data_IF_098629991385
#
_entry.id   IF_098629991385
#
_cell.length_a   1.000
_cell.length_b   1.000
_cell.length_c   1.000
_cell.angle_alpha   90.00
_cell.angle_beta   90.00
_cell.angle_gamma   90.00
#
_symmetry.space_group_name_H-M   'P 1'
#
loop_
_entity.id
_entity.type
_entity.pdbx_description
1 polymer ?
#
# COMPACT_ATOMS: atom_id res chain seq x y z
N UNK A 1 7.62 18.64 -13.79
CA UNK A 1 8.02 19.82 -14.35
C UNK A 1 9.84 19.34 -14.98
N UNK A 2 9.66 19.13 -16.26
CA UNK A 2 10.45 18.23 -17.04
C UNK A 2 11.21 19.42 -17.85
N UNK A 3 12.85 19.30 -17.46
CA UNK A 3 14.09 20.08 -18.01
C UNK A 3 14.11 19.51 -19.16
N UNK A 4 13.39 19.92 -20.22
CA UNK A 4 13.80 19.75 -21.84
C UNK A 4 15.48 20.00 -21.20
N UNK A 5 16.82 19.29 -21.74
CA UNK A 5 17.94 19.08 -21.81
C UNK A 5 18.71 19.89 -23.55
N UNK A 6 18.61 20.56 -23.91
CA UNK A 6 19.05 21.25 -25.32
C UNK A 6 20.28 20.87 -25.49
N UNK A 7 20.45 19.79 -26.02
CA UNK A 7 21.80 19.67 -26.77
C UNK A 7 22.14 20.24 -27.70
N UNK A 8 22.49 21.01 -28.06
CA UNK A 8 23.31 21.74 -29.22
C UNK A 8 24.38 20.65 -30.27
N UNK A 9 23.48 19.78 -30.60
CA UNK A 9 24.27 19.16 -32.10
C UNK A 9 25.07 20.13 -32.46
N UNK A 10 26.32 20.01 -32.64
CA UNK A 10 27.35 20.79 -33.53
C UNK A 10 27.37 19.78 -34.67
N UNK A 11 26.89 20.21 -35.40
CA UNK A 11 26.48 19.61 -37.19
C UNK A 11 28.36 19.79 -37.73
N UNK A 12 29.12 19.01 -37.43
CA UNK A 12 30.07 18.84 -38.57
C UNK A 12 30.42 18.99 -39.91
N UNK A 13 29.95 20.36 -40.56
CA UNK A 13 29.95 20.60 -41.83
C UNK A 13 30.95 19.99 -42.58
N UNK A 14 31.14 18.95 -42.71
CA UNK A 14 32.41 18.25 -44.06
C UNK A 14 31.87 18.83 -45.01
N UNK A 15 32.86 20.11 -45.75
CA UNK A 15 32.81 20.41 -47.18
C UNK A 15 32.91 19.59 -48.06
N UNK A 16 32.49 19.35 -49.30
CA UNK A 16 32.50 18.60 -50.30
C UNK A 16 33.61 18.84 -51.35
N UNK A 17 35.01 17.52 -50.92
CA UNK A 17 35.57 17.84 -52.06
C UNK A 17 36.27 16.91 -52.79
N UNK A 18 36.63 17.06 -53.95
CA UNK A 18 36.67 16.09 -55.41
C UNK A 18 37.44 15.26 -55.23
N UNK A 19 36.89 14.11 -55.38
CA UNK A 19 37.85 12.60 -55.17
C UNK A 19 38.65 12.90 -56.95
N UNK A 20 39.71 12.63 -57.09
CA UNK A 20 40.73 12.36 -57.67
C UNK A 20 40.83 11.60 -58.48
N UNK A 21 40.31 11.28 -59.86
CA UNK A 21 40.59 10.15 -60.60
C UNK A 21 41.66 9.72 -60.83
N UNK A 22 41.77 8.46 -60.96
CA UNK A 22 43.54 7.42 -61.57
C UNK A 22 44.03 8.33 -62.80
N UNK A 23 43.70 8.85 -63.65
CA UNK A 23 44.50 9.09 -64.52
C UNK A 23 44.54 10.26 -63.84
N UNK A 24 44.15 11.41 -63.02
CA UNK A 24 45.05 12.41 -63.10
C UNK A 24 46.32 12.35 -62.08
N UNK A 25 45.80 10.99 -61.10
CA UNK A 25 47.36 11.06 -60.26
C UNK A 25 48.52 10.58 -60.94
N UNK A 26 48.61 10.00 -62.13
CA UNK A 26 49.44 9.90 -63.23
C UNK A 26 50.04 11.13 -63.64
N UNK A 27 49.46 11.94 -64.07
CA UNK A 27 50.07 13.12 -64.66
C UNK A 27 51.06 14.54 -63.91
N UNK A 28 50.92 13.72 -62.53
CA UNK A 28 51.24 15.48 -61.59
C UNK A 28 53.15 15.46 -61.31
N UNK A 29 53.41 15.90 -61.06
CA UNK A 29 55.00 16.27 -60.68
C UNK A 29 55.23 15.58 -59.29
N UNK A 30 56.53 15.16 -58.90
CA UNK A 30 56.74 14.93 -57.22
C UNK A 30 56.55 15.62 -56.62
N UNK A 31 56.58 17.11 -56.74
CA UNK A 31 56.25 18.36 -55.57
C UNK A 31 54.62 17.92 -55.20
N UNK A 32 53.87 17.83 -56.35
CA UNK A 32 52.23 18.17 -56.40
C UNK A 32 52.05 16.76 -54.99
N UNK A 33 52.76 15.14 -56.07
CA UNK A 33 52.41 14.64 -55.18
C UNK A 33 52.45 14.08 -53.70
N UNK A 34 53.60 14.84 -53.91
CA UNK A 34 53.92 14.94 -51.77
C UNK A 34 53.09 16.00 -51.31
N UNK A 35 52.89 16.55 -51.77
CA UNK A 35 51.81 17.75 -51.48
C UNK A 35 50.46 17.30 -50.77
N UNK A 36 49.81 16.27 -52.01
CA UNK A 36 48.92 15.39 -51.65
C UNK A 36 48.50 14.79 -51.09
N UNK A 37 49.78 13.66 -50.78
CA UNK A 37 50.07 12.62 -49.52
C UNK A 37 49.97 13.35 -48.22
N UNK A 38 50.55 14.31 -48.17
CA UNK A 38 50.80 15.04 -46.89
C UNK A 38 49.41 15.94 -46.37
N UNK A 39 48.51 16.15 -47.07
CA UNK A 39 47.44 16.56 -47.04
C UNK A 39 46.01 15.34 -46.91
N UNK A 40 46.77 13.99 -47.16
CA UNK A 40 45.76 12.83 -47.08
C UNK A 40 45.99 12.43 -45.77
N UNK A 41 47.26 12.39 -45.50
CA UNK A 41 47.84 11.68 -43.75
C UNK A 41 47.46 13.17 -43.06
N UNK A 42 47.56 14.50 -43.33
CA UNK A 42 46.70 15.05 -42.00
C UNK A 42 45.70 15.20 -41.33
N UNK A 43 44.86 14.87 -42.91
CA UNK A 43 43.18 14.73 -42.59
C UNK A 43 42.62 13.13 -41.93
N UNK A 44 43.61 12.15 -42.08
CA UNK A 44 43.67 10.85 -41.48
C UNK A 44 43.76 10.91 -40.38
N UNK A 45 44.89 12.05 -40.03
CA UNK A 45 45.50 12.05 -38.14
C UNK A 45 44.33 12.91 -38.05
N UNK A 46 43.79 13.80 -38.61
CA UNK A 46 42.78 14.23 -38.04
C UNK A 46 41.28 13.50 -37.14
N UNK A 47 41.10 12.78 -38.54
CA UNK A 47 40.02 11.58 -38.31
C UNK A 47 40.29 10.97 -37.25
N UNK A 48 41.28 9.87 -37.43
CA UNK A 48 41.73 9.45 -36.01
C UNK A 48 41.77 10.24 -34.97
N UNK A 49 42.54 10.81 -34.29
CA UNK A 49 42.06 12.15 -33.26
C UNK A 49 40.58 12.06 -32.90
N UNK A 50 39.84 12.92 -33.64
CA UNK A 50 38.54 12.60 -33.49
C UNK A 50 37.35 11.19 -33.33
N UNK A 51 38.05 10.06 -33.30
CA UNK A 51 37.71 9.15 -33.28
C UNK A 51 38.16 8.93 -31.82
N UNK A 52 39.60 8.89 -31.53
CA UNK A 52 40.28 8.22 -30.17
C UNK A 52 39.57 9.19 -29.23
N UNK A 53 38.94 10.46 -29.47
CA UNK A 53 38.48 11.64 -28.33
C UNK A 53 36.90 11.09 -28.49
N UNK A 54 35.97 10.38 -29.25
CA UNK A 54 34.45 10.15 -28.77
C UNK A 54 34.38 8.61 -28.15
N UNK A 55 35.94 7.71 -28.48
CA UNK A 55 35.59 6.47 -28.09
C UNK A 55 36.35 7.11 -26.49
N UNK A 56 36.97 7.66 -26.16
CA UNK A 56 37.28 8.28 -24.34
C UNK A 56 36.10 8.56 -23.68
N UNK A 57 34.96 9.60 -24.46
CA UNK A 57 34.33 10.01 -24.25
C UNK A 57 32.82 8.85 -23.47
N UNK A 58 32.77 7.81 -24.96
CA UNK A 58 32.11 6.83 -24.27
C UNK A 58 32.33 5.72 -23.17
N UNK A 59 33.71 5.75 -23.30
CA UNK A 59 34.23 4.91 -21.95
C UNK A 59 33.75 5.37 -20.77
N UNK A 60 34.09 6.93 -20.39
CA UNK A 60 33.73 7.52 -18.86
C UNK A 60 31.89 7.51 -19.31
N UNK A 61 31.55 7.61 -19.75
CA UNK A 61 29.99 7.55 -19.95
C UNK A 61 29.86 5.81 -19.92
N UNK A 62 29.91 5.20 -20.15
CA UNK A 62 29.40 3.91 -19.85
C UNK A 62 30.13 3.43 -18.55
N UNK A 63 31.36 3.96 -17.62
CA UNK A 63 32.05 3.94 -16.33
C UNK A 63 30.90 4.73 -15.28
N UNK A 64 29.92 5.56 -15.72
CA UNK A 64 29.00 6.23 -15.19
C UNK A 64 27.67 5.55 -15.21
N UNK A 65 27.41 4.65 -16.08
CA UNK A 65 26.36 3.96 -16.62
C UNK A 65 26.35 2.91 -15.39
N UNK A 66 27.61 2.09 -16.14
CA UNK A 66 27.80 0.76 -14.76
C UNK A 66 27.52 1.39 -13.45
N UNK A 67 28.74 2.69 -12.65
CA UNK A 67 28.59 2.89 -11.50
C UNK A 67 26.94 3.26 -11.02
N UNK A 68 26.35 3.77 -11.68
CA UNK A 68 24.67 4.41 -11.57
C UNK A 68 23.86 3.19 -11.54
N UNK A 69 24.04 1.73 -12.32
CA UNK A 69 23.51 1.21 -12.51
C UNK A 69 23.93 -0.12 -11.01
N UNK A 70 25.08 -0.22 -10.42
CA UNK A 70 25.04 -0.78 -9.24
C UNK A 70 24.44 -0.14 -8.06
N UNK A 71 24.58 1.36 -8.37
CA UNK A 71 23.65 1.61 -7.18
C UNK A 71 22.18 1.62 -7.16
N UNK A 72 21.71 1.45 -8.27
CA UNK A 72 20.06 1.00 -8.28
C UNK A 72 19.84 0.06 -8.04
N UNK A 73 20.85 -1.35 -8.04
CA UNK A 73 20.70 -2.71 -7.91
C UNK A 73 20.71 -2.99 -6.12
N UNK A 74 21.31 -2.04 -5.56
CA UNK A 74 21.56 -1.99 -4.16
C UNK A 74 20.22 -1.44 -3.33
N UNK A 75 20.13 -0.05 -4.29
CA UNK A 75 18.50 0.16 -3.49
C UNK A 75 17.28 -0.61 -3.87
N UNK A 76 17.42 -1.40 -4.90
CA UNK A 76 16.52 -2.68 -5.52
C UNK A 76 16.42 -3.88 -4.51
N UNK A 77 17.83 -4.09 -3.86
CA UNK A 77 17.58 -4.71 -3.33
C UNK A 77 17.08 -4.83 -1.82
N UNK A 78 17.60 -3.48 -0.99
CA UNK A 78 16.84 -2.96 0.04
C UNK A 78 15.29 -3.42 -0.16
N UNK A 79 15.00 -2.46 -1.09
CA UNK A 79 13.58 -2.53 -1.32
C UNK A 79 12.49 -3.64 -1.09
N UNK A 80 13.52 -4.79 -1.37
CA UNK A 80 13.18 -5.94 -1.78
C UNK A 80 12.99 -6.87 -0.25
N UNK A 81 14.01 -6.27 0.38
CA UNK A 81 14.31 -7.26 2.11
C UNK A 81 13.03 -6.68 2.42
N UNK A 82 13.08 -5.32 2.00
CA UNK A 82 11.90 -4.32 2.86
C UNK A 82 10.36 -4.73 2.80
N UNK A 83 10.03 -5.28 1.59
CA UNK A 83 8.49 -5.23 1.22
C UNK A 83 8.56 -7.19 1.98
N UNK A 84 9.53 -8.08 1.74
CA UNK A 84 9.23 -9.46 2.39
C UNK A 84 9.31 -9.31 4.08
N UNK A 85 9.74 -8.35 4.79
CA UNK A 85 9.71 -7.97 6.12
C UNK A 85 8.21 -7.11 6.30
N UNK A 86 7.34 -6.59 5.68
CA UNK A 86 5.99 -6.51 5.51
C UNK A 86 5.03 -7.08 5.36
N UNK A 87 5.45 -8.54 4.54
CA UNK A 87 4.66 -9.22 3.84
C UNK A 87 4.41 -10.33 5.17
N UNK A 88 5.55 -10.46 5.77
CA UNK A 88 5.79 -11.64 6.94
C UNK A 88 4.37 -10.77 7.67
N UNK A 89 4.81 -9.10 8.59
CA UNK A 89 4.17 -8.64 9.76
C UNK A 89 2.73 -8.27 9.20
N UNK A 90 2.20 -8.36 8.00
CA UNK A 90 0.96 -7.99 7.64
C UNK A 90 0.67 -9.59 7.36
N UNK A 91 1.13 -11.14 7.46
CA UNK A 91 0.46 -11.95 7.79
C UNK A 91 0.04 -12.20 9.55
N UNK A 92 1.45 -12.02 9.81
CA UNK A 92 0.91 -11.99 11.52
C UNK A 92 -0.04 -11.21 11.95
N UNK A 93 -0.34 -10.01 11.29
CA UNK A 93 -1.74 -9.31 11.54
C UNK A 93 -2.84 -9.96 11.30
N UNK A 94 -2.77 -10.39 10.27
CA UNK A 94 -4.02 -11.18 9.74
C UNK A 94 -4.37 -12.04 10.48
N UNK A 95 -3.61 -12.64 11.10
CA UNK A 95 -3.59 -13.75 11.72
C UNK A 95 -4.16 -13.57 13.30
N UNK A 96 -3.85 -12.15 14.13
CA UNK A 96 -4.23 -12.02 14.88
C UNK A 96 -5.54 -11.03 14.98
N UNK A 97 -5.59 -11.08 13.73
CA UNK A 97 -7.25 -10.23 13.41
C UNK A 97 -8.36 -11.31 13.68
N UNK A 98 -8.08 -12.48 13.45
CA UNK A 98 -8.37 -13.74 13.41
C UNK A 98 -9.07 -14.29 14.28
N UNK A 99 -8.00 -14.61 14.87
CA UNK A 99 -7.86 -14.75 16.51
C UNK A 99 -8.83 -13.56 17.63
N UNK A 100 -8.62 -12.66 17.36
CA UNK A 100 -9.04 -11.34 18.01
C UNK A 100 -11.12 -11.37 17.43
N UNK A 101 -11.71 -11.43 16.05
CA UNK A 101 -13.17 -12.18 16.01
C UNK A 101 -13.69 -13.07 16.43
N UNK A 102 -12.35 -14.53 16.88
CA UNK A 102 -12.96 -15.59 17.29
C UNK A 102 -13.21 -15.30 18.64
N UNK A 103 -12.37 -14.43 19.46
CA UNK A 103 -12.61 -14.01 20.98
C UNK A 103 -13.65 -13.47 21.15
N UNK A 104 -14.09 -12.14 20.16
CA UNK A 104 -15.36 -11.17 20.10
C UNK A 104 -16.31 -12.15 19.77
N UNK A 105 -16.37 -13.20 18.83
CA UNK A 105 -17.71 -14.04 18.94
C UNK A 105 -18.10 -14.73 19.94
N UNK A 106 -17.08 -15.18 20.38
CA UNK A 106 -17.42 -16.35 21.65
C UNK A 106 -17.88 -15.27 22.96
N UNK A 107 -17.53 -14.29 23.18
CA UNK A 107 -18.01 -13.09 24.16
C UNK A 107 -19.45 -12.67 23.79
N UNK A 108 -19.44 -12.61 22.23
CA UNK A 108 -20.90 -12.20 22.36
C UNK A 108 -22.25 -13.13 22.44
N UNK A 109 -21.22 -14.51 22.14
CA UNK A 109 -22.24 -16.06 22.46
C UNK A 109 -22.61 -15.66 24.20
N UNK A 110 -21.62 -15.65 24.75
CA UNK A 110 -21.48 -15.77 26.40
C UNK A 110 -22.40 -14.82 27.05
N UNK A 111 -22.55 -13.81 26.42
CA UNK A 111 -23.10 -12.49 26.69
C UNK A 111 -24.64 -12.59 26.46
N UNK A 112 -24.98 -13.35 25.12
CA UNK A 112 -26.15 -13.37 24.37
C UNK A 112 -26.61 -14.52 26.00
N UNK A 113 -25.68 -15.49 26.11
CA UNK A 113 -26.76 -16.53 27.15
C UNK A 113 -26.54 -16.48 28.40
N UNK A 114 -26.13 -15.16 28.72
CA UNK A 114 -26.28 -15.04 30.06
C UNK A 114 -27.42 -13.72 30.09
N UNK A 115 -27.45 -13.40 28.97
CA UNK A 115 -28.87 -11.91 28.75
C UNK A 115 -30.10 -12.81 29.01
N UNK A 116 -30.10 -13.96 28.32
CA UNK A 116 -31.56 -15.20 28.47
C UNK A 116 -31.59 -16.03 29.64
N UNK A 117 -30.53 -15.94 30.48
CA UNK A 117 -30.53 -16.70 31.70
C UNK A 117 -31.05 -15.79 32.76
N UNK A 118 -30.75 -14.66 32.66
CA UNK A 118 -31.27 -13.46 33.18
C UNK A 118 -33.02 -13.50 33.43
N UNK A 119 -32.92 -13.46 32.07
CA UNK A 119 -34.54 -13.42 31.54
C UNK A 119 -35.67 -14.63 31.98
N UNK A 120 -34.70 -15.44 31.39
CA UNK A 120 -36.03 -16.95 31.79
C UNK A 120 -36.35 -17.02 33.66
N UNK A 121 -35.74 -16.28 34.23
CA UNK A 121 -35.93 -15.96 36.17
C UNK A 121 -36.97 -14.79 35.97
N UNK A 122 -37.17 -14.09 34.96
CA UNK A 122 -38.31 -12.93 35.27
C UNK A 122 -39.71 -13.37 34.80
N UNK A 123 -40.31 -12.83 35.81
CA UNK A 123 -41.81 -13.09 35.54
C UNK A 123 -42.76 -11.74 35.04
N UNK A 124 -43.35 -11.97 33.90
CA UNK A 124 -44.18 -10.86 33.17
C UNK A 124 -45.42 -10.95 34.10
N UNK A 125 -46.33 -10.22 34.34
CA UNK A 125 -47.76 -10.30 35.27
C UNK A 125 -48.22 -9.49 34.42
N UNK A 126 -49.78 -9.59 33.05
CA UNK A 126 -50.08 -9.20 32.51
C UNK A 126 -51.94 -8.87 33.11
N UNK A 127 -52.69 -7.78 32.75
CA UNK A 127 -53.93 -7.26 32.97
C UNK A 127 -54.01 -6.77 34.32
N UNK A 128 -53.17 -5.92 34.83
CA UNK A 128 -53.28 -5.36 36.04
C UNK A 128 -53.85 -3.44 35.91
N UNK A 129 -54.91 -3.52 36.50
CA UNK A 129 -55.64 -2.00 36.30
C UNK A 129 -54.59 -1.12 36.48
N UNK A 130 -54.23 0.26 35.34
CA UNK A 130 -53.34 0.83 35.30
C UNK A 130 -53.37 1.49 36.76
N UNK A 131 -51.82 2.42 37.43
CA UNK A 131 -52.01 2.78 38.42
C UNK A 131 -51.99 2.20 39.56
N UNK A 132 -52.58 0.66 39.53
CA UNK A 132 -52.84 -0.10 40.70
C UNK A 132 -51.37 -0.58 41.70
N UNK A 133 -50.18 -0.32 41.15
CA UNK A 133 -49.02 -0.58 40.95
C UNK A 133 -48.39 0.79 42.02
N UNK A 134 -48.54 1.84 41.82
CA UNK A 134 -48.42 3.25 42.41
C UNK A 134 -49.21 3.94 43.56
N UNK A 135 -50.48 2.77 43.60
CA UNK A 135 -51.09 2.74 44.68
C UNK A 135 -51.02 1.87 46.01
N UNK A 136 -50.82 0.94 45.85
CA UNK A 136 -50.09 -0.21 46.45
C UNK A 136 -49.01 -0.60 46.70
N UNK A 137 -48.00 -0.80 45.97
CA UNK A 137 -47.03 -0.59 45.94
C UNK A 137 -46.42 -2.14 45.19
N UNK A 138 -45.61 -2.29 43.99
CA UNK A 138 -45.41 -3.64 43.72
C UNK A 138 -45.30 -4.52 44.30
N UNK A 139 -44.72 -4.83 45.35
CA UNK A 139 -44.24 -5.56 46.06
C UNK A 139 -45.51 -6.51 46.88
N UNK A 140 -46.36 -5.15 47.43
CA UNK A 140 -47.62 -5.56 47.75
C UNK A 140 -48.91 -6.22 47.46
N UNK A 141 -48.30 -5.86 46.06
CA UNK A 141 -49.40 -6.27 44.37
C UNK A 141 -49.19 -7.80 44.07
N UNK A 142 -47.47 -7.78 44.40
CA UNK A 142 -47.20 -9.45 44.15
C UNK A 142 -47.40 -10.18 45.16
N UNK A 143 -47.08 -9.89 46.40
CA UNK A 143 -47.60 -10.70 47.58
C UNK A 143 -49.18 -11.30 47.47
N UNK A 144 -49.78 -10.16 46.84
CA UNK A 144 -51.48 -10.64 46.97
C UNK A 144 -51.82 -11.90 45.78
N UNK A 145 -51.55 -11.09 44.57
CA UNK A 145 -51.57 -12.10 43.36
C UNK A 145 -50.97 -13.67 43.66
N UNK A 146 -49.35 -13.67 44.50
CA UNK A 146 -49.02 -14.67 44.29
C UNK A 146 -50.17 -15.96 45.65
N UNK A 147 -50.57 -14.80 47.10
CA UNK A 147 -51.03 -15.72 47.94
C UNK A 147 -52.68 -15.71 47.03
N UNK A 148 -53.31 -15.18 46.49
CA UNK A 148 -54.92 -15.54 45.90
C UNK A 148 -54.31 -16.77 45.17
N UNK A 149 -53.51 -16.70 44.22
CA UNK A 149 -53.49 -17.82 42.70
C UNK A 149 -52.07 -18.91 43.43
N UNK A 150 -51.87 -18.93 44.27
CA UNK A 150 -50.70 -20.13 44.62
C UNK A 150 -50.20 -20.11 46.35
N UNK A 151 -51.43 -20.15 47.04
CA UNK A 151 -51.23 -20.67 48.98
C UNK A 151 -50.55 -21.28 48.94
N UNK A 152 -49.98 -22.42 48.37
CA UNK A 152 -49.08 -23.12 49.13
C UNK A 152 -47.50 -22.64 48.99
N UNK A 153 -47.77 -21.90 47.70
CA UNK A 153 -45.75 -21.33 47.70
C UNK A 153 -45.78 -20.27 48.66
N UNK A 154 -44.67 -20.73 49.84
CA UNK A 154 -44.37 -19.67 51.11
C UNK A 154 -43.55 -18.46 50.31
N UNK A 155 -42.96 -18.30 51.38
CA UNK A 155 -42.65 -16.76 50.62
C UNK A 155 -41.90 -16.59 50.07
N UNK A 156 -42.13 -15.57 48.82
CA UNK A 156 -40.69 -15.41 47.74
C UNK A 156 -39.64 -14.13 47.74
N UNK A 157 -38.78 -14.19 47.77
CA UNK A 157 -37.96 -12.96 48.04
C UNK A 157 -37.98 -12.59 46.79
N UNK A 158 -38.53 -11.05 46.32
CA UNK A 158 -38.25 -10.49 45.03
C UNK A 158 -36.94 -9.96 45.40
N UNK A 159 -35.60 -9.83 44.43
CA UNK A 159 -34.54 -9.42 44.56
C UNK A 159 -34.10 -8.66 43.34
N UNK A 160 -35.16 -8.52 42.52
CA UNK A 160 -34.34 -7.86 41.13
C UNK A 160 -35.30 -5.84 41.24
N UNK A 161 -34.69 -5.37 40.26
CA UNK A 161 -35.34 -4.15 39.72
C UNK A 161 -36.63 -4.23 39.48
N UNK A 162 -37.49 -3.34 39.41
CA UNK A 162 -38.87 -3.46 38.57
C UNK A 162 -38.42 -2.56 37.50
N UNK A 163 -38.47 -2.68 36.42
CA UNK A 163 -38.41 -1.91 34.90
C UNK A 163 -40.06 -1.61 34.29
N UNK A 164 -40.36 -0.55 34.01
CA UNK A 164 -42.17 0.37 33.75
C UNK A 164 -41.19 -0.11 32.34
N UNK A 165 -42.39 -1.08 31.40
CA UNK A 165 -42.53 -0.72 29.92
C UNK A 165 -44.17 -0.50 29.88
N UNK A 166 -44.14 0.91 29.42
CA UNK A 166 -45.55 1.24 28.79
C UNK A 166 -45.47 1.17 27.35
N UNK A 167 -46.22 0.06 26.89
CA UNK A 167 -46.65 -0.44 25.37
C UNK A 167 -47.22 1.00 25.19
N UNK A 168 -46.66 1.71 24.47
CA UNK A 168 -47.51 2.91 23.16
C UNK A 168 -47.89 2.04 22.13
N UNK A 169 -49.12 1.98 21.95
CA UNK A 169 -49.87 1.62 21.00
C UNK A 169 -48.95 2.07 19.91
N UNK A 170 -49.17 1.27 18.76
CA UNK A 170 -48.65 1.71 17.69
C UNK A 170 -49.67 2.55 16.60
#
# INVERSE_FOLDING_TARGET
>A
MGKRNNSQRKENVESPRKEISENEACNMTEKEFRVMVMEFIHRMDEKINNLCKNQEEMKSDIATIKNTMESFNSRLQEAEDRISELEDQVQKQAQAEQQLEKKIKKQEESLRELRDNMKRSNMRIIGLPEGQEEQQGLENLFEEIMTENFPDMGKIKVTQHFQYYVEEEW
#
